data_IF_938227333189
#
_entry.id   IF_938227333189
#
_cell.length_a   1.000
_cell.length_b   1.000
_cell.length_c   1.000
_cell.angle_alpha   90.00
_cell.angle_beta   90.00
_cell.angle_gamma   90.00
#
_symmetry.space_group_name_H-M   'P 1'
#
loop_
_entity.id
_entity.type
_entity.pdbx_description
1 polymer ?
#
# COMPACT_ATOMS: atom_id res chain seq x y z
N UNK A 1 -20.13 -4.22 -17.53
CA UNK A 1 -19.78 -4.93 -16.47
C UNK A 1 -18.35 -5.87 -17.38
N UNK A 2 -18.37 -5.74 -18.17
CA UNK A 2 -17.41 -6.57 -18.76
C UNK A 2 -16.04 -5.69 -18.13
N UNK A 3 -15.33 -4.75 -18.34
CA UNK A 3 -13.89 -4.26 -18.01
C UNK A 3 -14.13 -4.58 -15.93
N UNK A 4 -14.87 -5.02 -15.96
CA UNK A 4 -15.20 -5.31 -13.95
C UNK A 4 -14.05 -6.41 -14.57
N UNK A 5 -14.69 -7.59 -15.36
CA UNK A 5 -14.07 -8.75 -15.05
C UNK A 5 -12.72 -8.98 -15.96
N UNK A 6 -12.69 -8.13 -16.38
CA UNK A 6 -11.01 -7.93 -17.22
C UNK A 6 -9.89 -7.77 -15.68
N UNK A 7 -10.34 -7.39 -14.47
CA UNK A 7 -9.97 -6.75 -13.51
C UNK A 7 -9.27 -7.79 -12.34
N UNK A 8 -10.39 -8.65 -12.44
CA UNK A 8 -10.52 -9.51 -11.32
C UNK A 8 -9.47 -10.41 -11.72
N UNK A 9 -8.20 -10.78 -12.23
CA UNK A 9 -7.37 -12.03 -12.30
C UNK A 9 -6.39 -11.26 -11.78
N UNK A 10 -6.31 -9.95 -11.67
CA UNK A 10 -5.05 -9.52 -11.35
C UNK A 10 -5.59 -8.75 -9.73
N UNK A 11 -6.44 -9.45 -9.01
CA UNK A 11 -7.07 -9.04 -7.61
C UNK A 11 -6.57 -10.17 -7.35
N UNK A 12 -6.42 -11.60 -7.76
CA UNK A 12 -6.32 -12.97 -7.09
C UNK A 12 -4.80 -13.11 -6.23
N UNK A 13 -5.02 -13.35 -4.74
CA UNK A 13 -4.02 -13.50 -3.73
C UNK A 13 -4.33 -11.77 -2.86
N UNK A 14 -4.60 -11.31 -3.18
CA UNK A 14 -4.60 -9.87 -2.31
C UNK A 14 -5.56 -10.03 -1.64
N UNK A 15 -5.22 -9.83 -0.41
CA UNK A 15 -4.96 -9.71 1.00
C UNK A 15 -6.31 -8.38 1.29
N UNK A 16 -7.50 -9.03 1.82
CA UNK A 16 -8.68 -7.91 2.22
C UNK A 16 -9.63 -7.80 1.25
N UNK A 17 -10.06 -8.30 0.58
CA UNK A 17 -10.81 -8.42 -0.87
C UNK A 17 -12.40 -7.98 -0.15
N UNK A 18 -12.52 -6.69 -0.17
CA UNK A 18 -13.74 -5.78 -0.17
C UNK A 18 -13.99 -5.00 -1.58
N UNK A 19 -15.09 -5.17 -1.90
CA UNK A 19 -15.64 -4.46 -3.30
C UNK A 19 -16.32 -3.02 -2.50
N UNK A 20 -15.75 -2.09 -2.65
CA UNK A 20 -16.15 -0.76 -2.25
C UNK A 20 -16.61 0.08 -4.12
N UNK A 21 -18.02 0.00 -3.54
CA UNK A 21 -18.34 0.32 -5.16
C UNK A 21 -18.65 2.06 -4.59
N UNK A 22 -18.14 3.23 -5.42
CA UNK A 22 -17.90 4.32 -5.63
C UNK A 22 -18.86 5.10 -7.16
N UNK A 23 -19.83 4.18 -7.32
CA UNK A 23 -20.98 4.48 -8.63
C UNK A 23 -21.54 5.69 -7.39
N UNK A 24 -22.11 5.81 -6.67
CA UNK A 24 -22.71 7.07 -5.92
C UNK A 24 -21.79 8.15 -5.23
N UNK A 25 -22.54 8.94 -5.59
CA UNK A 25 -22.00 10.23 -5.40
C UNK A 25 -21.70 10.73 -3.57
N UNK A 26 -20.49 11.12 -3.15
CA UNK A 26 -20.46 11.20 -1.33
C UNK A 26 -21.16 12.21 -1.11
N UNK A 27 -21.71 13.26 -1.52
CA UNK A 27 -22.96 14.69 -1.51
C UNK A 27 -23.61 13.94 -1.76
N UNK A 28 -24.60 13.21 -0.61
CA UNK A 28 -26.33 12.96 -0.54
C UNK A 28 -26.98 14.96 -1.13
N UNK A 29 -26.63 15.45 -1.43
CA UNK A 29 -26.98 17.08 -2.17
C UNK A 29 -28.49 16.42 -2.91
N UNK A 30 -29.37 17.45 -3.43
CA UNK A 30 -30.03 17.05 -4.02
C UNK A 30 -29.91 17.69 -5.52
N UNK A 31 -29.84 16.91 -6.48
CA UNK A 31 -29.87 17.47 -7.35
C UNK A 31 -30.38 18.53 -7.84
N UNK A 32 -30.27 19.33 -8.33
CA UNK A 32 -30.63 20.36 -8.56
C UNK A 32 -32.50 20.43 -8.53
N UNK A 33 -33.15 21.70 -8.03
CA UNK A 33 -34.83 21.63 -8.46
C UNK A 33 -34.50 22.40 -9.98
N UNK A 34 -34.48 21.63 -10.59
CA UNK A 34 -35.59 22.11 -11.71
C UNK A 34 -35.88 20.73 -12.38
N UNK A 35 -37.28 20.88 -12.92
CA UNK A 35 -37.67 19.58 -13.58
C UNK A 35 -36.62 19.36 -14.87
N UNK A 36 -37.04 18.06 -15.26
CA UNK A 36 -36.57 17.30 -16.29
C UNK A 36 -35.04 17.29 -16.59
N UNK A 37 -34.59 16.10 -15.98
CA UNK A 37 -33.85 14.86 -17.10
C UNK A 37 -33.70 13.75 -16.12
N UNK A 38 -33.67 12.53 -16.34
CA UNK A 38 -32.93 11.38 -15.58
C UNK A 38 -31.78 11.01 -16.26
N UNK A 39 -30.90 11.92 -15.72
CA UNK A 39 -29.27 11.71 -15.37
C UNK A 39 -28.89 10.70 -14.90
N UNK A 40 -28.64 9.58 -15.50
CA UNK A 40 -27.81 9.14 -14.88
C UNK A 40 -26.45 9.07 -13.96
N UNK A 41 -26.18 8.69 -12.87
CA UNK A 41 -25.27 9.80 -11.95
C UNK A 41 -23.64 8.91 -12.64
N UNK A 42 -23.25 10.29 -13.26
CA UNK A 42 -22.26 10.43 -14.09
C UNK A 42 -20.91 9.44 -13.04
N UNK A 43 -20.68 8.72 -13.56
CA UNK A 43 -19.61 7.25 -12.32
C UNK A 43 -18.29 8.08 -12.97
N UNK A 44 -17.54 9.11 -12.11
CA UNK A 44 -16.38 9.17 -12.54
C UNK A 44 -15.67 8.39 -12.06
N UNK A 45 -14.63 7.66 -13.01
CA UNK A 45 -13.76 6.51 -12.62
C UNK A 45 -12.24 6.76 -11.88
N UNK A 46 -12.31 8.26 -11.98
CA UNK A 46 -10.60 8.78 -11.03
C UNK A 46 -10.74 8.82 -10.02
N UNK A 47 -12.18 8.57 -8.98
CA UNK A 47 -12.55 8.75 -7.84
C UNK A 47 -12.26 6.79 -7.15
N UNK A 48 -12.00 5.81 -8.30
CA UNK A 48 -11.53 4.21 -8.04
C UNK A 48 -9.79 4.81 -7.69
N UNK A 49 -9.79 5.34 -8.98
CA UNK A 49 -7.92 5.33 -9.10
C UNK A 49 -7.64 6.57 -7.94
N UNK A 50 -8.15 7.48 -7.59
CA UNK A 50 -7.37 8.44 -6.41
C UNK A 50 -7.82 7.33 -5.12
N UNK A 51 -8.99 6.99 -4.93
CA UNK A 51 -8.78 5.67 -3.82
C UNK A 51 -7.52 4.44 -3.71
N UNK A 52 -7.77 4.16 -4.49
CA UNK A 52 -6.52 3.55 -4.82
C UNK A 52 -5.21 3.91 -4.41
N UNK A 53 -4.81 4.84 -4.68
CA UNK A 53 -3.21 5.45 -4.67
C UNK A 53 -3.00 5.57 -3.17
N UNK A 54 -4.30 6.41 -2.55
CA UNK A 54 -4.19 6.66 -1.04
C UNK A 54 -4.58 5.42 -0.73
N UNK A 55 -5.12 4.24 -0.32
CA UNK A 55 -5.30 2.79 0.16
C UNK A 55 -3.78 2.90 -0.38
N UNK A 56 -2.87 2.40 -1.17
CA UNK A 56 -1.35 2.18 -1.24
C UNK A 56 -0.38 3.01 -0.46
N UNK A 57 -0.82 4.43 -0.12
CA UNK A 57 -0.02 5.13 0.56
C UNK A 57 -0.46 5.24 2.06
N UNK A 58 -1.18 4.42 2.44
CA UNK A 58 -1.53 4.22 3.67
C UNK A 58 -0.94 2.75 4.18
N UNK A 59 -0.96 1.65 3.11
CA UNK A 59 -0.20 0.77 2.93
C UNK A 59 1.21 1.29 3.38
N UNK A 60 1.90 1.82 2.52
CA UNK A 60 3.27 2.12 2.41
C UNK A 60 3.70 2.91 3.92
N UNK A 61 2.59 3.48 4.48
CA UNK A 61 2.80 4.17 6.40
C UNK A 61 2.68 3.21 7.01
N UNK A 62 1.88 2.11 6.77
CA UNK A 62 1.48 1.46 8.24
C UNK A 62 3.36 -0.13 7.97
N UNK A 63 2.94 0.00 6.61
CA UNK A 63 4.39 -1.01 6.48
C UNK A 63 5.56 -0.92 7.55
N UNK A 64 5.87 0.55 7.06
CA UNK A 64 7.00 1.26 7.49
C UNK A 64 7.11 1.57 8.74
N UNK A 65 5.97 2.15 9.37
CA UNK A 65 5.94 2.13 11.21
C UNK A 65 5.97 0.48 11.76
N UNK A 66 5.56 -0.97 11.29
CA UNK A 66 5.69 -1.86 11.32
C UNK A 66 7.16 -2.50 11.36
N UNK A 67 7.86 -2.10 10.49
CA UNK A 67 9.29 -2.46 10.54
C UNK A 67 9.91 -1.78 11.70
N UNK A 68 9.62 -0.45 11.72
CA UNK A 68 10.60 0.41 12.90
C UNK A 68 10.08 -0.42 14.25
N UNK A 69 8.62 -0.62 14.53
CA UNK A 69 8.14 -1.05 15.41
C UNK A 69 9.01 -2.36 15.91
N UNK A 70 9.44 -3.40 14.83
CA UNK A 70 9.92 -4.79 14.64
C UNK A 70 11.54 -4.65 15.31
N UNK A 71 12.08 -3.53 14.27
CA UNK A 71 13.34 -3.32 14.79
C UNK A 71 13.55 -3.10 16.29
N UNK A 72 13.30 -2.09 16.46
CA UNK A 72 13.08 -1.47 17.74
C UNK A 72 13.05 -2.59 19.08
N UNK A 73 12.06 -3.40 18.92
CA UNK A 73 11.46 -4.90 19.63
C UNK A 73 12.40 -5.70 19.69
N UNK A 74 13.48 -6.03 18.53
CA UNK A 74 14.15 -6.49 18.71
C UNK A 74 15.71 -5.93 19.26
N UNK A 75 16.11 -5.18 19.20
CA UNK A 75 17.24 -4.19 19.57
C UNK A 75 17.04 -3.85 21.13
N UNK A 76 15.95 -3.73 21.65
CA UNK A 76 15.77 -2.98 23.23
C UNK A 76 15.15 -4.58 24.03
N UNK A 77 15.36 -5.79 23.24
CA UNK A 77 15.21 -6.78 24.14
C UNK A 77 13.63 -7.38 24.24
N UNK A 78 12.36 -6.41 23.98
CA UNK A 78 11.27 -6.68 23.68
C UNK A 78 10.77 -8.06 22.76
N UNK A 79 11.78 -8.53 22.06
CA UNK A 79 11.26 -9.36 21.31
C UNK A 79 10.26 -9.68 20.05
N UNK A 80 10.32 -9.73 18.95
CA UNK A 80 9.31 -9.25 17.73
C UNK A 80 8.22 -10.35 18.17
N UNK A 81 8.52 -11.55 18.69
CA UNK A 81 7.09 -12.16 18.72
C UNK A 81 6.18 -11.70 19.86
N UNK A 82 6.59 -10.55 20.84
CA UNK A 82 5.82 -10.21 21.81
C UNK A 82 5.06 -9.25 21.37
N UNK A 83 5.87 -8.03 19.76
CA UNK A 83 5.25 -7.00 19.11
C UNK A 83 3.67 -8.26 18.53
N UNK A 84 4.43 -8.80 17.86
CA UNK A 84 3.33 -9.38 16.92
C UNK A 84 2.16 -10.08 17.30
N UNK A 85 2.22 -10.99 18.59
CA UNK A 85 1.00 -11.21 19.40
C UNK A 85 0.03 -9.87 20.20
N UNK A 86 1.20 -8.65 20.60
CA UNK A 86 0.26 -6.92 20.52
C UNK A 86 -0.49 -7.19 19.11
N UNK A 87 -0.16 -6.75 17.86
CA UNK A 87 -0.40 -6.61 16.64
C UNK A 87 -1.60 -7.82 16.27
N UNK A 88 -1.75 -8.87 16.42
CA UNK A 88 -2.90 -9.83 16.88
C UNK A 88 -4.12 -9.51 17.26
N UNK A 89 -3.57 -8.81 18.95
CA UNK A 89 -4.49 -8.49 19.75
C UNK A 89 -5.16 -7.01 19.27
N UNK A 90 -4.54 -6.21 19.26
CA UNK A 90 -5.16 -4.85 18.83
C UNK A 90 -5.19 -4.31 17.11
N UNK A 91 -4.38 -4.75 16.49
CA UNK A 91 -4.37 -4.58 15.17
C UNK A 91 -4.16 -5.41 14.37
N UNK A 92 -5.53 -6.50 14.13
CA UNK A 92 -5.66 -7.93 13.52
C UNK A 92 -5.84 -7.47 11.95
N UNK A 93 -5.85 -7.99 10.90
CA UNK A 93 -5.74 -8.41 9.19
C UNK A 93 -4.36 -7.76 8.91
N UNK A 94 -4.14 -6.34 8.23
CA UNK A 94 -2.86 -5.88 7.43
C UNK A 94 -1.87 -5.88 8.61
N UNK A 95 -1.77 -5.32 9.55
CA UNK A 95 -0.74 -5.15 10.30
C UNK A 95 -0.23 -6.51 10.98
N UNK A 96 -0.89 -7.68 11.00
CA UNK A 96 -0.49 -8.87 11.41
C UNK A 96 0.39 -9.48 10.34
N UNK A 97 -0.63 -9.76 8.82
CA UNK A 97 0.13 -9.81 7.70
C UNK A 97 1.31 -9.49 7.43
N UNK A 98 1.94 -7.94 7.31
CA UNK A 98 3.12 -7.56 7.58
C UNK A 98 4.61 -8.26 7.86
N UNK A 99 3.59 -7.87 9.72
CA UNK A 99 4.56 -8.24 10.27
C UNK A 99 4.81 -9.82 10.50
N UNK A 100 3.95 -10.33 10.09
CA UNK A 100 4.10 -12.07 9.85
C UNK A 100 5.41 -12.19 8.36
N UNK A 101 5.25 -11.08 6.89
CA UNK A 101 6.23 -11.24 6.35
C UNK A 101 7.87 -11.24 6.50
N UNK A 102 7.54 -9.73 7.70
CA UNK A 102 8.92 -9.66 7.92
C UNK A 102 9.38 -10.42 9.05
N UNK A 103 8.74 -10.99 9.97
CA UNK A 103 9.31 -12.77 10.49
C UNK A 103 9.51 -13.19 9.84
N UNK A 104 8.88 -13.63 8.51
CA UNK A 104 9.34 -15.07 7.82
C UNK A 104 10.46 -14.72 6.57
N UNK A 105 10.57 -13.45 6.60
CA UNK A 105 11.78 -12.83 5.52
C UNK A 105 11.38 -13.18 3.73
N UNK A 106 9.79 -12.90 4.26
CA UNK A 106 9.17 -13.17 2.75
C UNK A 106 9.61 -12.10 1.93
N UNK A 107 9.81 -11.06 2.11
CA UNK A 107 10.43 -9.52 1.69
C UNK A 107 11.44 -9.75 0.43
N UNK A 108 12.21 -11.02 0.55
CA UNK A 108 13.33 -11.44 0.04
C UNK A 108 13.66 -12.64 -0.81
N UNK A 109 12.96 -13.84 0.03
CA UNK A 109 13.16 -15.15 -0.05
C UNK A 109 11.65 -15.51 -1.50
N UNK A 110 10.83 -14.43 -1.46
CA UNK A 110 9.86 -14.84 -2.72
C UNK A 110 10.68 -14.07 -4.09
N UNK A 111 10.26 -15.18 -5.30
CA UNK A 111 10.53 -14.57 -6.60
C UNK A 111 9.82 -13.51 -7.05
N UNK A 112 9.06 -13.10 -6.59
CA UNK A 112 8.15 -12.26 -7.05
C UNK A 112 7.35 -11.40 -5.29
N UNK A 113 7.80 -10.11 -5.07
CA UNK A 113 7.71 -9.58 -3.62
C UNK A 113 5.71 -9.33 -4.07
N UNK A 114 5.36 -9.52 -3.33
CA UNK A 114 3.67 -9.51 -3.07
C UNK A 114 3.64 -7.93 -2.89
N UNK A 115 4.49 -7.41 -2.64
CA UNK A 115 4.56 -5.50 -2.61
C UNK A 115 6.15 -5.32 -3.12
N UNK A 116 5.93 -4.79 -4.42
CA UNK A 116 6.69 -4.11 -4.68
C UNK A 116 6.95 -2.53 -4.80
N UNK A 117 8.24 -2.54 -3.70
CA UNK A 117 8.49 -1.10 -3.52
C UNK A 117 8.17 -0.10 -4.66
N UNK A 118 8.99 -0.66 -5.93
CA UNK A 118 9.19 0.66 -6.93
C UNK A 118 7.77 1.33 -7.37
N UNK A 119 6.62 0.49 -7.39
CA UNK A 119 5.13 0.60 -7.51
C UNK A 119 4.81 1.28 -6.26
N UNK A 120 4.86 0.90 -5.37
CA UNK A 120 4.44 1.76 -3.98
C UNK A 120 4.95 3.12 -4.20
N UNK A 121 6.34 2.96 -4.11
CA UNK A 121 7.24 4.85 -4.33
C UNK A 121 6.15 5.29 -5.58
N UNK A 122 5.44 4.64 -6.68
CA UNK A 122 5.21 5.33 -7.75
C UNK A 122 3.89 6.41 -7.08
N UNK A 123 3.10 4.95 -6.50
CA UNK A 123 1.98 5.80 -5.88
C UNK A 123 2.00 6.70 -4.86
N UNK A 124 3.38 6.82 -3.69
CA UNK A 124 3.14 7.81 -2.65
C UNK A 124 3.48 9.25 -3.46
N UNK A 125 4.41 8.92 -5.05
CA UNK A 125 4.64 10.02 -5.13
C UNK A 125 3.38 10.07 -5.74
N UNK A 126 2.49 10.02 -6.39
CA UNK A 126 1.43 10.47 -7.16
C UNK A 126 0.40 11.19 -6.05
N UNK A 127 0.07 10.20 -4.42
CA UNK A 127 -0.54 10.75 -3.67
C UNK A 127 -0.11 12.07 -2.95
N UNK A 128 1.37 12.52 -3.03
CA UNK A 128 1.83 13.67 -2.51
C UNK A 128 1.55 14.92 -3.80
N UNK A 129 1.14 14.25 -4.94
CA UNK A 129 1.71 15.59 -5.78
C UNK A 129 -0.05 16.12 -5.47
N UNK A 130 -1.42 14.51 -5.53
CA UNK A 130 -2.88 15.12 -5.14
C UNK A 130 -2.90 16.31 -3.89
N UNK A 131 -2.18 15.59 -2.70
CA UNK A 131 -2.32 16.26 -2.08
C UNK A 131 -1.61 17.76 -2.11
N UNK A 132 -0.29 17.45 -2.50
CA UNK A 132 -0.02 19.71 -2.67
C UNK A 132 -1.37 20.08 -3.63
N UNK A 133 -1.62 19.58 -4.88
CA UNK A 133 -2.53 20.16 -5.50
C UNK A 133 -3.98 20.91 -5.00
N UNK A 134 -4.27 20.55 -3.75
CA UNK A 134 -5.10 20.62 -2.42
C UNK A 134 -4.90 21.49 -2.05
N UNK A 135 -3.68 21.59 -1.66
CA UNK A 135 -2.78 22.80 -0.92
C UNK A 135 -2.64 21.97 0.69
N UNK A 136 -2.43 20.55 0.89
CA UNK A 136 -2.30 19.67 2.01
C UNK A 136 -0.77 19.09 1.62
N UNK A 137 0.03 18.77 2.90
CA UNK A 137 0.85 18.03 3.36
C UNK A 137 0.77 16.54 3.53
N UNK A 138 1.63 15.23 3.43
CA UNK A 138 1.63 14.41 3.73
C UNK A 138 2.94 13.90 4.31
N UNK A 139 3.29 14.54 5.45
CA UNK A 139 4.07 14.23 5.70
C UNK A 139 4.92 13.15 6.40
N UNK A 140 3.46 11.74 7.00
CA UNK A 140 3.91 10.35 7.26
C UNK A 140 4.51 10.06 6.01
N UNK A 141 4.00 10.28 5.10
CA UNK A 141 4.10 9.69 3.73
C UNK A 141 5.15 10.05 2.84
N UNK A 142 5.83 11.52 3.07
CA UNK A 142 6.93 12.21 2.38
C UNK A 142 8.22 10.88 3.35
N UNK A 143 8.26 10.96 4.92
CA UNK A 143 8.98 10.07 5.77
C UNK A 143 8.97 9.12 5.27
N UNK A 144 8.34 8.50 4.73
CA UNK A 144 8.02 6.67 4.32
C UNK A 144 8.68 6.66 2.84
N UNK A 145 8.34 7.47 2.39
CA UNK A 145 9.27 7.00 0.58
C UNK A 145 10.69 7.75 0.75
N UNK A 146 10.59 8.88 1.58
CA UNK A 146 12.36 8.79 2.05
C UNK A 146 13.47 7.81 3.01
N UNK A 147 12.58 7.30 3.94
CA UNK A 147 13.32 6.25 5.04
C UNK A 147 13.35 4.99 4.68
N UNK A 148 13.96 3.89 5.30
CA UNK A 148 14.58 2.87 5.49
C UNK A 148 14.13 2.00 4.41
N UNK A 149 12.84 1.68 4.65
CA UNK A 149 12.58 0.35 3.80
C UNK A 149 12.70 0.56 1.92
N UNK A 150 12.74 1.92 1.73
CA UNK A 150 12.61 2.30 0.43
C UNK A 150 14.34 2.45 -0.14
N UNK A 151 14.97 2.60 1.27
CA UNK A 151 16.47 2.47 0.67
C UNK A 151 16.94 1.56 0.63
N UNK A 152 16.58 0.64 1.29
CA UNK A 152 17.22 -1.19 1.49
C UNK A 152 16.83 -1.64 0.49
N UNK A 153 15.81 -1.64 0.07
CA UNK A 153 15.55 -1.79 -1.25
C UNK A 153 16.59 -1.55 -2.39
N UNK A 154 17.31 -0.52 -2.58
CA UNK A 154 17.87 -0.11 -3.46
C UNK A 154 19.24 -0.98 -3.17
N UNK A 155 19.63 -1.24 -1.50
CA UNK A 155 20.91 -1.63 -1.28
C UNK A 155 21.17 -3.16 -1.78
N UNK A 156 19.66 -4.19 -1.35
CA UNK A 156 19.70 -4.73 -1.85
C UNK A 156 19.65 -5.29 -3.29
N UNK A 157 18.65 -4.84 -4.24
CA UNK A 157 18.59 -4.36 -5.84
C UNK A 157 20.43 -4.51 -6.58
N UNK A 158 21.28 -3.68 -5.77
CA UNK A 158 22.27 -3.37 -6.00
C UNK A 158 23.54 -4.36 -5.83
N UNK A 159 23.45 -4.93 -4.41
CA UNK A 159 23.65 -6.47 -4.47
C UNK A 159 23.71 -7.31 -5.06
N UNK A 160 22.00 -7.66 -5.75
CA UNK A 160 21.95 -8.88 -6.95
C UNK A 160 22.57 -8.26 -8.30
N UNK A 161 22.74 -6.89 -8.13
CA UNK A 161 23.56 -6.38 -9.96
C UNK A 161 25.14 -6.93 -9.72
N UNK A 162 25.53 -6.68 -8.45
CA UNK A 162 27.55 -7.12 -8.08
C UNK A 162 27.08 -9.03 -7.83
N UNK A 163 25.92 -9.52 -7.78
CA UNK A 163 26.23 -11.04 -7.48
C UNK A 163 26.26 -11.30 -8.90
N UNK A 164 26.92 -11.41 -9.80
CA UNK A 164 27.60 -12.18 -11.24
C UNK A 164 27.91 -13.12 -10.62
N UNK A 165 27.61 -14.66 -10.88
CA UNK A 165 28.44 -16.08 -10.55
C UNK A 165 29.13 -15.90 -11.44
N UNK A 166 30.53 -15.88 -10.72
CA UNK A 166 31.65 -16.26 -11.07
C UNK A 166 31.90 -18.26 -10.84
N UNK A 167 31.48 -18.29 -12.20
CA UNK A 167 31.31 -19.37 -12.83
C UNK A 167 33.30 -20.30 -12.87
N UNK A 168 33.05 -21.13 -11.42
CA UNK A 168 34.40 -21.49 -11.58
C UNK A 168 34.16 -23.00 -11.09
N UNK A 169 34.19 -23.74 -11.96
CA UNK A 169 33.93 -25.40 -11.88
C UNK A 169 32.84 -25.83 -12.06
#
# INVERSE_FOLDING_TARGET
MELVERVKPFCAGVMGRANLDLSTSPTGGPAGNDDNDEEEPAVDPRRASLLKVLGNSLGLNMVDAVAEAMTIAEKSGLGVDSLHNFLELMYPGSYVAYSNRMRLGEYHRREEPLFAIDLARRDARHAMDVASAVGVGMKGLELADGMGICKVSRSIRGRRETFRPFMGW
#
